data_IF_692066558855
#
_entry.id   IF_692066558855
#
_cell.length_a   1.000
_cell.length_b   1.000
_cell.length_c   1.000
_cell.angle_alpha   90.00
_cell.angle_beta   90.00
_cell.angle_gamma   90.00
#
_symmetry.space_group_name_H-M   'P 1'
#
loop_
_entity.id
_entity.type
_entity.pdbx_description
1 polymer ?
#
# COMPACT_ATOMS: atom_id res chain seq x y z
N UNK A 1 17.23 -9.04 -1.32
CA UNK A 1 15.92 -8.60 -1.41
C UNK A 1 16.32 -7.46 -2.79
N UNK A 2 15.07 -7.18 -4.22
CA UNK A 2 15.89 -6.15 -4.53
C UNK A 2 14.80 -5.00 -4.38
N UNK A 3 14.94 -4.11 -3.97
CA UNK A 3 14.47 -2.47 -3.88
C UNK A 3 15.05 -0.89 -4.21
N UNK A 4 14.33 -0.48 -4.49
CA UNK A 4 14.61 0.74 -5.06
C UNK A 4 13.41 2.25 -4.92
N UNK A 5 14.05 3.10 -4.86
CA UNK A 5 13.46 4.28 -4.22
C UNK A 5 13.60 5.00 -5.48
N UNK A 6 12.50 6.16 -5.53
CA UNK A 6 12.08 6.97 -6.16
C UNK A 6 11.40 7.98 -5.43
N UNK A 7 12.31 9.34 -5.71
CA UNK A 7 11.67 10.58 -4.62
C UNK A 7 11.68 12.02 -5.65
N UNK A 8 10.18 12.47 -5.55
CA UNK A 8 9.59 13.76 -6.46
C UNK A 8 9.65 14.68 -5.15
N UNK A 9 10.83 15.78 -5.58
CA UNK A 9 10.73 16.70 -4.70
C UNK A 9 10.13 17.99 -5.51
N UNK A 10 9.57 19.24 -3.92
CA UNK A 10 8.91 19.81 -3.93
C UNK A 10 7.57 20.57 -5.16
N UNK A 11 6.59 19.15 -4.59
CA UNK A 11 5.57 18.92 -5.81
C UNK A 11 4.44 20.04 -4.93
N UNK A 12 3.71 20.51 -5.69
CA UNK A 12 2.78 21.78 -5.32
C UNK A 12 1.59 21.09 -4.23
N UNK A 13 1.37 20.50 -3.35
CA UNK A 13 0.55 20.09 -2.75
C UNK A 13 0.63 19.91 -1.30
N UNK A 14 0.11 19.60 -0.31
CA UNK A 14 0.02 19.27 1.17
C UNK A 14 0.31 18.06 1.41
N UNK A 15 1.36 17.94 1.97
CA UNK A 15 1.93 16.32 2.94
C UNK A 15 0.49 15.37 3.09
N UNK A 16 -0.44 16.24 3.80
CA UNK A 16 -1.33 15.17 4.34
C UNK A 16 -2.82 14.84 3.23
N UNK A 17 -2.47 15.63 2.47
CA UNK A 17 -3.60 15.21 0.37
C UNK A 17 -2.59 14.23 0.35
N UNK A 18 -1.67 14.47 -0.34
CA UNK A 18 -0.58 13.45 -0.56
C UNK A 18 -0.98 11.91 0.15
N UNK A 19 -0.23 11.52 1.05
CA UNK A 19 -0.61 11.04 2.16
C UNK A 19 -2.01 9.56 2.07
N UNK A 20 -3.08 10.84 1.93
CA UNK A 20 -4.61 10.03 1.86
C UNK A 20 -4.17 9.06 0.44
N UNK A 21 -3.07 10.07 -0.45
CA UNK A 21 -3.62 8.45 -1.93
C UNK A 21 -2.20 8.03 -1.78
N UNK A 22 -1.69 8.27 -1.23
CA UNK A 22 -0.28 7.01 -0.92
C UNK A 22 -0.58 6.21 -0.21
N UNK A 23 -1.87 5.90 0.86
CA UNK A 23 -2.40 4.91 1.56
C UNK A 23 -3.03 3.90 1.04
N UNK A 24 -3.59 4.70 0.01
CA UNK A 24 -4.46 3.27 -1.21
C UNK A 24 -3.38 2.41 -1.66
N UNK A 25 -2.17 2.84 -1.95
CA UNK A 25 -1.05 2.02 -3.06
C UNK A 25 0.13 1.19 -1.62
N UNK A 26 0.22 1.81 -0.58
CA UNK A 26 0.82 0.62 0.24
C UNK A 26 0.47 -0.59 0.38
N UNK A 27 1.39 -1.74 0.26
CA UNK A 27 1.47 -2.76 0.35
C UNK A 27 0.46 -3.76 -0.86
N UNK A 28 0.19 -2.98 -2.12
CA UNK A 28 -0.19 -3.38 -3.12
C UNK A 28 0.55 -3.64 -4.25
N UNK A 29 0.46 -4.96 -5.23
CA UNK A 29 1.34 -5.28 -6.21
C UNK A 29 1.58 -4.11 -7.11
N UNK A 30 2.30 -3.70 -8.09
CA UNK A 30 2.81 -2.18 -8.40
C UNK A 30 1.79 -1.85 -9.86
N UNK A 31 1.19 -3.06 -10.43
CA UNK A 31 0.02 -3.01 -11.36
C UNK A 31 -1.14 -2.79 -11.00
N UNK A 32 -1.81 -3.05 -9.87
CA UNK A 32 -2.74 -2.82 -8.69
C UNK A 32 -2.97 -1.65 -8.38
N UNK A 33 -1.48 -0.76 -7.83
CA UNK A 33 -1.19 0.55 -7.43
C UNK A 33 -1.42 1.49 -8.76
N UNK A 34 -0.40 1.28 -9.82
CA UNK A 34 -0.87 1.88 -10.96
C UNK A 34 -2.39 2.00 -11.16
N UNK A 35 -3.31 0.76 -11.41
CA UNK A 35 -4.78 1.10 -11.67
C UNK A 35 -4.90 1.70 -10.62
N UNK A 36 -5.04 1.70 -9.44
CA UNK A 36 -5.67 2.81 -8.43
C UNK A 36 -5.62 4.12 -8.67
N UNK A 37 -4.36 4.27 -8.83
CA UNK A 37 -3.74 5.47 -9.37
C UNK A 37 -4.60 6.11 -10.40
N UNK A 38 -4.63 5.40 -11.44
CA UNK A 38 -5.42 5.77 -12.63
C UNK A 38 -6.41 6.49 -12.66
N UNK A 39 -7.84 5.75 -12.05
CA UNK A 39 -9.23 5.97 -11.23
C UNK A 39 -9.26 6.76 -10.20
N UNK A 40 -7.67 7.04 -9.63
CA UNK A 40 -8.41 8.29 -8.37
C UNK A 40 -8.33 9.72 -8.87
N UNK A 41 -10.00 10.21 -8.14
CA UNK A 41 -10.07 11.67 -8.75
C UNK A 41 -9.47 12.84 -8.50
N UNK A 42 -8.29 12.30 -7.51
CA UNK A 42 -6.80 13.55 -6.84
C UNK A 42 -5.68 13.87 -7.83
N UNK A 43 -5.87 15.05 -8.02
CA UNK A 43 -4.88 15.88 -9.14
C UNK A 43 -3.32 14.94 -8.74
N UNK A 44 -3.13 14.79 -7.39
CA UNK A 44 -1.31 14.22 -6.70
C UNK A 44 -1.27 12.85 -7.52
N UNK A 45 -2.27 12.02 -7.94
CA UNK A 45 -2.72 10.76 -8.19
C UNK A 45 -1.44 10.37 -9.08
N UNK A 46 -1.70 11.48 -10.04
CA UNK A 46 -0.30 11.53 -11.35
C UNK A 46 0.38 11.77 -11.25
N UNK A 47 1.13 12.66 -10.28
CA UNK A 47 2.32 12.60 -9.62
C UNK A 47 3.13 11.51 -8.98
N UNK A 48 1.71 10.94 -8.41
CA UNK A 48 2.16 9.65 -7.56
C UNK A 48 2.76 8.13 -8.78
N UNK A 49 2.43 8.44 -9.78
CA UNK A 49 1.67 7.49 -10.75
C UNK A 49 3.28 7.74 -11.35
N UNK A 50 3.87 9.07 -12.00
CA UNK A 50 5.12 9.40 -12.12
C UNK A 50 6.14 8.87 -11.29
N UNK A 51 6.19 8.75 -10.00
CA UNK A 51 6.98 8.76 -9.41
C UNK A 51 7.35 6.88 -9.04
N UNK A 52 5.77 6.56 -9.08
CA UNK A 52 6.16 4.87 -9.25
C UNK A 52 6.43 4.18 -9.88
N UNK A 53 6.59 4.85 -11.33
CA UNK A 53 6.96 4.15 -12.32
C UNK A 53 8.49 4.49 -12.56
N UNK A 54 9.26 5.70 -12.05
CA UNK A 54 10.29 5.74 -11.68
C UNK A 54 11.27 4.73 -11.03
N UNK A 55 10.38 4.51 -9.63
CA UNK A 55 10.82 3.58 -9.03
C UNK A 55 10.85 2.34 -9.76
N UNK A 56 9.67 1.94 -10.31
CA UNK A 56 10.31 0.01 -10.80
C UNK A 56 11.11 0.31 -12.12
N UNK A 57 11.29 1.46 -12.89
CA UNK A 57 12.57 1.46 -13.78
C UNK A 57 14.02 1.69 -12.80
N UNK A 58 13.47 2.17 -12.04
CA UNK A 58 15.02 1.74 -11.09
C UNK A 58 15.26 0.59 -10.56
N UNK A 59 14.06 -0.23 -10.17
CA UNK A 59 14.67 -1.61 -10.20
C UNK A 59 14.98 -2.79 -11.45
N UNK A 60 14.40 -2.06 -12.06
CA UNK A 60 14.59 -2.70 -13.66
C UNK A 60 16.10 -2.95 -14.05
N UNK A 61 16.68 -1.80 -13.40
CA UNK A 61 18.29 -1.70 -13.99
C UNK A 61 19.01 -2.04 -13.31
N UNK A 62 18.74 -2.90 -11.60
CA UNK A 62 19.14 -3.71 -11.00
C UNK A 62 19.66 -4.70 -11.55
N UNK A 63 20.90 -5.39 -11.02
CA UNK A 63 21.26 -6.72 -11.80
C UNK A 63 20.40 -7.93 -11.19
N UNK A 64 20.44 -7.67 -9.86
CA UNK A 64 19.60 -8.63 -9.14
C UNK A 64 18.46 -8.74 -9.38
N UNK A 65 17.70 -7.81 -10.27
CA UNK A 65 16.35 -8.16 -10.50
C UNK A 65 15.91 -9.32 -11.50
N UNK A 66 15.29 -10.49 -11.26
CA UNK A 66 14.89 -11.46 -12.16
C UNK A 66 13.64 -11.28 -13.16
N UNK A 67 13.51 -10.09 -13.67
CA UNK A 67 12.45 -9.53 -14.54
C UNK A 67 11.20 -9.53 -14.27
N UNK A 68 10.62 -10.19 -13.35
CA UNK A 68 9.13 -9.96 -13.10
C UNK A 68 8.56 -8.86 -12.20
N UNK A 69 7.75 -7.96 -13.69
CA UNK A 69 7.11 -6.87 -13.15
C UNK A 69 5.99 -7.23 -11.47
N UNK A 70 5.69 -8.54 -12.12
CA UNK A 70 3.92 -8.96 -11.20
C UNK A 70 4.63 -8.96 -9.71
N UNK A 71 5.98 -9.62 -9.12
CA UNK A 71 6.30 -9.58 -8.28
C UNK A 71 6.66 -8.02 -7.45
N UNK A 72 6.88 -7.36 -8.37
CA UNK A 72 7.05 -6.34 -7.27
C UNK A 72 5.71 -5.50 -6.78
N UNK A 73 6.19 -4.93 -5.35
CA UNK A 73 5.17 -4.28 -4.97
C UNK A 73 5.46 -3.32 -3.67
N UNK A 74 4.83 -2.44 -3.54
CA UNK A 74 5.17 -1.32 -2.75
C UNK A 74 5.54 -1.42 -1.41
N UNK A 75 6.45 -1.56 -1.11
CA UNK A 75 6.64 -1.33 0.35
C UNK A 75 6.90 -0.10 1.29
N UNK A 76 7.11 0.89 1.29
CA UNK A 76 6.74 1.91 1.67
C UNK A 76 6.02 3.16 0.51
N UNK A 77 5.46 3.81 1.30
CA UNK A 77 4.69 4.86 0.54
C UNK A 77 4.72 6.35 1.34
N UNK A 78 5.66 7.48 1.51
CA UNK A 78 5.20 8.39 2.50
C UNK A 78 5.42 10.21 1.31
N UNK A 79 4.64 10.75 2.28
CA UNK A 79 4.97 12.22 2.11
C UNK A 79 5.63 13.71 2.76
N UNK A 80 6.28 13.78 3.01
CA UNK A 80 7.30 14.65 3.81
C UNK A 80 7.13 15.95 3.48
N UNK A 81 6.75 16.76 4.43
CA UNK A 81 6.89 18.64 4.31
C UNK A 81 7.74 19.20 3.82
N UNK A 82 7.74 19.92 2.08
CA UNK A 82 8.59 20.67 1.90
C UNK A 82 8.27 22.21 2.34
N UNK A 83 9.34 22.93 1.70
CA UNK A 83 8.94 24.19 1.76
C UNK A 83 8.15 25.09 1.69
N UNK A 84 7.29 26.19 2.50
CA UNK A 84 5.99 26.45 2.62
C UNK A 84 6.17 28.02 2.02
N UNK A 85 5.35 28.64 1.62
CA UNK A 85 5.64 30.08 0.57
C UNK A 85 4.41 30.72 1.69
N UNK A 86 4.31 31.69 2.05
CA UNK A 86 3.56 32.57 2.96
C UNK A 86 3.07 33.46 1.99
N UNK A 87 1.73 34.26 1.70
CA UNK A 87 0.72 34.67 1.17
C UNK A 87 0.25 35.87 1.56
N UNK A 88 -0.07 36.83 1.16
CA UNK A 88 -1.14 37.60 1.95
C UNK A 88 -2.29 37.76 0.80
N UNK A 89 -3.30 37.93 1.52
CA UNK A 89 -4.88 38.11 0.81
C UNK A 89 -5.56 39.06 1.46
N UNK A 90 -5.53 40.25 1.09
CA UNK A 90 -6.52 41.42 1.44
C UNK A 90 -8.00 40.87 2.05
N UNK A 91 -8.16 41.14 3.18
CA UNK A 91 -9.70 41.37 3.62
C UNK A 91 -10.71 42.53 4.06
N UNK A 92 -11.89 42.72 4.00
CA UNK A 92 -12.13 43.46 4.46
C UNK A 92 -11.66 44.38 5.65
N UNK A 93 -12.22 45.79 6.08
CA UNK A 93 -11.83 46.68 7.06
C UNK A 93 -10.49 46.41 7.51
N UNK A 94 -9.43 46.45 6.73
CA UNK A 94 -8.16 47.01 6.57
C UNK A 94 -7.26 45.49 6.98
N UNK A 95 -8.20 44.18 7.26
CA UNK A 95 -7.23 43.44 6.95
C UNK A 95 -6.39 42.19 6.74
N UNK A 96 -5.70 41.21 6.86
CA UNK A 96 -4.70 40.54 6.04
C UNK A 96 -5.27 39.23 6.10
N UNK A 97 -5.60 38.30 5.26
CA UNK A 97 -5.84 36.93 5.16
C UNK A 97 -4.29 36.03 5.29
N UNK A 98 -3.70 35.04 5.74
CA UNK A 98 -2.49 34.75 5.53
C UNK A 98 -2.83 33.31 5.09
N UNK A 99 -2.23 33.31 3.83
CA UNK A 99 -2.73 31.92 2.62
C UNK A 99 -0.99 31.30 3.05
N UNK A 100 -1.03 29.98 3.17
CA UNK A 100 0.45 29.19 3.32
C UNK A 100 -0.20 28.25 1.84
N UNK A 101 0.75 28.50 0.75
CA UNK A 101 1.19 27.54 0.03
C UNK A 101 2.41 26.41 0.21
N UNK A 102 1.55 25.49 0.26
CA UNK A 102 2.42 24.12 0.75
C UNK A 102 3.05 23.35 -0.36
N UNK A 103 4.50 22.73 -0.53
CA UNK A 103 5.08 21.87 -1.13
C UNK A 103 5.03 20.59 -0.21
N UNK A 104 5.19 19.57 -0.77
CA UNK A 104 5.55 18.28 -0.11
C UNK A 104 6.39 17.29 -1.26
N UNK A 105 7.70 16.25 -0.64
CA UNK A 105 8.25 15.16 -1.27
C UNK A 105 7.79 14.62 -1.19
N UNK A 106 7.72 13.62 -2.14
CA UNK A 106 6.93 12.42 -2.50
C UNK A 106 8.19 11.03 -2.38
N UNK A 107 7.82 10.16 -1.96
CA UNK A 107 8.53 8.75 -1.77
C UNK A 107 7.57 8.05 -1.66
N UNK A 108 8.20 6.99 -2.88
CA UNK A 108 7.95 5.55 -2.75
C UNK A 108 8.83 4.40 -3.41
N UNK A 109 8.69 3.49 -2.31
CA UNK A 109 10.02 2.66 -2.25
C UNK A 109 8.72 1.25 -2.80
N UNK A 110 9.98 0.64 -3.92
CA UNK A 110 9.43 -0.91 -4.26
C UNK A 110 10.39 -2.20 -4.09
N UNK A 111 9.89 -2.93 -3.75
CA UNK A 111 10.77 -4.61 -3.32
C UNK A 111 9.94 -5.46 -4.18
N UNK A 112 10.75 -6.51 -4.44
CA UNK A 112 10.38 -7.76 -4.98
C UNK A 112 10.04 -8.66 -3.90
N UNK A 113 9.09 -9.40 -3.99
CA UNK A 113 7.95 -10.39 -2.65
C UNK A 113 9.59 -11.45 -2.81
N UNK A 114 9.57 -11.93 -2.12
CA UNK A 114 10.60 -13.37 -1.41
C UNK A 114 8.91 -14.59 -2.01
N UNK A 115 10.25 -15.19 -2.94
CA UNK A 115 9.34 -16.80 -3.04
C UNK A 115 9.16 -17.15 -1.89
N UNK A 116 7.82 -17.44 -1.50
CA UNK A 116 7.82 -18.96 -0.12
C UNK A 116 7.93 -20.04 -0.95
N UNK A 117 9.06 -20.29 -1.14
CA UNK A 117 9.39 -21.81 -1.71
C UNK A 117 8.50 -23.04 -0.70
N UNK A 118 7.36 -23.23 -0.84
CA UNK A 118 6.27 -23.93 0.09
C UNK A 118 7.20 -25.34 -0.22
N UNK A 119 7.73 -25.37 1.45
CA UNK A 119 8.79 -26.77 1.37
C UNK A 119 7.67 -27.94 1.26
N UNK A 120 7.88 -29.05 -0.24
CA UNK A 120 7.46 -29.61 -0.81
C UNK A 120 7.73 -30.78 0.13
N UNK A 121 6.98 -31.00 1.45
CA UNK A 121 6.53 -32.13 2.03
C UNK A 121 7.24 -33.42 1.25
N UNK A 122 8.58 -33.65 1.03
CA UNK A 122 8.62 -35.19 0.77
C UNK A 122 8.23 -36.00 1.63
N UNK A 123 6.75 -36.51 1.15
CA UNK A 123 6.06 -37.85 1.78
C UNK A 123 6.72 -39.08 1.14
N UNK A 124 8.03 -39.32 2.17
CA UNK A 124 8.38 -40.42 1.97
C UNK A 124 7.82 -41.40 2.70
N UNK A 125 7.05 -42.49 2.08
CA UNK A 125 6.64 -43.40 3.20
C UNK A 125 6.59 -44.06 4.19
N UNK A 126 5.70 -44.46 5.18
CA UNK A 126 5.65 -45.27 5.91
C UNK A 126 4.52 -45.76 6.13
N UNK A 127 3.46 -46.59 5.99
CA UNK A 127 2.21 -47.73 6.51
C UNK A 127 2.13 -47.34 7.75
N UNK A 128 0.51 -47.07 7.79
CA UNK A 128 -0.64 -48.10 8.55
C UNK A 128 -0.54 -47.32 10.27
N UNK A 129 -1.60 -46.77 10.34
CA UNK A 129 -2.70 -47.46 11.87
C UNK A 129 -3.91 -46.95 11.37
N UNK A 130 -5.20 -47.74 11.35
CA UNK A 130 -6.11 -48.02 11.10
C UNK A 130 -7.16 -47.80 12.62
N UNK A 131 -7.76 -46.80 13.40
CA UNK A 131 -8.33 -46.73 14.69
C UNK A 131 -9.77 -45.49 14.15
N UNK A 132 -10.81 -46.49 14.32
CA UNK A 132 -11.80 -45.44 13.80
C UNK A 132 -12.18 -45.03 15.20
N UNK A 133 -12.63 -43.62 15.85
CA UNK A 133 -13.06 -43.55 16.97
C UNK A 133 -14.78 -42.30 16.59
N UNK A 134 -15.50 -43.75 17.06
CA UNK A 134 -16.63 -43.43 18.11
C UNK A 134 -17.14 -41.90 18.26
N UNK A 135 -18.47 -41.81 17.17
CA UNK A 135 -19.62 -40.88 17.40
C UNK A 135 -19.62 -40.93 19.07
N UNK A 136 -19.89 -39.74 19.27
CA UNK A 136 -20.85 -38.94 19.99
C UNK A 136 -22.10 -38.03 20.23
N UNK A 137 -22.85 -39.02 20.14
CA UNK A 137 -24.64 -38.41 19.88
C UNK A 137 -24.49 -37.30 21.22
N UNK A 138 -24.97 -36.61 21.28
CA UNK A 138 -26.18 -35.91 22.86
C UNK A 138 -26.81 -34.40 21.72
N UNK A 139 -28.01 -34.57 22.04
CA UNK A 139 -28.84 -34.32 22.40
C UNK A 139 -29.48 -32.75 22.88
N UNK A 140 -30.23 -33.11 22.00
CA UNK A 140 -31.22 -31.45 21.93
C UNK A 140 -32.16 -32.02 23.62
N UNK A 141 -32.03 -30.26 24.55
CA UNK A 141 -32.82 -29.87 25.37
C UNK A 141 -34.00 -28.76 24.97
N UNK A 142 -35.12 -28.86 24.63
CA UNK A 142 -35.97 -28.19 24.59
C UNK A 142 -36.29 -27.79 25.96
N UNK A 143 -36.62 -26.59 26.30
CA UNK A 143 -37.35 -25.90 27.21
C UNK A 143 -38.25 -25.07 26.59
N UNK A 144 -39.37 -24.87 26.32
CA UNK A 144 -40.49 -24.04 26.30
C UNK A 144 -41.10 -23.50 27.55
N UNK A 145 -41.96 -22.79 27.37
CA UNK A 145 -42.83 -21.96 28.50
C UNK A 145 -42.62 -21.28 29.05
N UNK A 146 -43.50 -20.34 29.52
CA UNK A 146 -44.57 -19.11 29.12
C UNK A 146 -44.65 -18.60 30.86
N UNK A 147 -45.11 -17.35 30.74
CA UNK A 147 -46.33 -16.77 31.28
C UNK A 147 -45.51 -15.98 32.57
N UNK A 148 -45.61 -15.00 32.36
CA UNK A 148 -46.45 -14.13 33.15
C UNK A 148 -46.97 -12.35 32.18
#
# INVERSE_FOLDING_TARGET
MVEAIATARGIRTSAQKAGLVLELIRGKNVNQALATLQFTRKTIARDIAKVLRSAVANVQQQEAFGGDIDRLFVSAAYANQGPSAKRVRPAPMGRAYRVVKRTAHLTVQVAERPIKIAKVATEGGAAAENKPARAKKTAVAKKATAKA
#
